data_IF_344694115312
#
_entry.id   IF_344694115312
#
_cell.length_a   1.000
_cell.length_b   1.000
_cell.length_c   1.000
_cell.angle_alpha   90.00
_cell.angle_beta   90.00
_cell.angle_gamma   90.00
#
_symmetry.space_group_name_H-M   'P 1'
#
loop_
_entity.id
_entity.type
_entity.pdbx_description
1 polymer ?
#
# COMPACT_ATOMS: atom_id res chain seq x y z
N UNK A 1 -43.99 11.40 27.77
CA UNK A 1 -43.28 10.97 28.63
C UNK A 1 -41.77 10.98 28.68
N UNK A 2 -40.96 11.70 29.27
CA UNK A 2 -39.06 11.85 29.14
C UNK A 2 -37.79 10.56 29.15
N UNK A 3 -36.98 10.83 29.12
CA UNK A 3 -35.47 10.54 29.08
C UNK A 3 -35.28 9.33 30.24
N UNK A 4 -34.39 9.06 30.26
CA UNK A 4 -32.88 8.16 30.44
C UNK A 4 -31.69 7.66 29.64
N UNK A 5 -30.81 7.95 29.22
CA UNK A 5 -29.45 8.25 29.46
C UNK A 5 -28.46 7.45 30.34
N UNK A 6 -27.79 6.61 29.79
CA UNK A 6 -26.08 6.38 30.33
C UNK A 6 -25.67 7.63 30.64
N UNK A 7 -24.59 7.19 31.61
CA UNK A 7 -23.33 7.46 32.50
C UNK A 7 -22.29 7.04 32.03
N UNK A 8 -21.32 7.71 31.17
CA UNK A 8 -19.61 7.66 31.18
C UNK A 8 -19.03 7.96 32.50
N UNK A 9 -17.68 7.48 32.56
CA UNK A 9 -17.02 6.79 33.85
C UNK A 9 -16.50 8.32 34.91
N UNK A 10 -16.21 8.20 35.49
CA UNK A 10 -14.92 9.27 36.31
C UNK A 10 -13.67 8.72 36.65
N UNK A 11 -13.02 10.22 36.56
CA UNK A 11 -11.65 9.60 36.29
C UNK A 11 -10.98 9.38 38.33
N UNK A 12 -9.79 9.29 38.06
CA UNK A 12 -8.84 9.68 39.61
C UNK A 12 -7.00 9.91 38.72
N UNK A 13 -6.66 11.22 39.56
CA UNK A 13 -5.09 11.12 38.65
C UNK A 13 -4.50 11.11 40.40
N UNK A 14 -3.35 10.80 40.21
CA UNK A 14 -2.12 10.90 40.96
C UNK A 14 -1.26 11.57 40.00
N UNK A 15 -0.06 12.18 40.92
CA UNK A 15 1.44 12.92 40.57
C UNK A 15 2.22 11.98 41.09
N UNK A 16 3.25 12.52 40.39
CA UNK A 16 4.54 12.18 40.46
C UNK A 16 5.30 12.01 42.18
N UNK A 17 6.60 11.23 41.92
CA UNK A 17 7.39 11.70 42.50
C UNK A 17 9.00 11.19 41.84
N UNK A 18 10.13 12.02 41.75
CA UNK A 18 11.54 11.66 41.60
C UNK A 18 12.27 11.06 42.10
N UNK A 19 13.47 10.70 42.03
CA UNK A 19 14.92 9.98 42.24
C UNK A 19 16.18 9.78 41.98
N UNK A 20 16.92 10.38 42.22
CA UNK A 20 18.36 10.79 41.56
C UNK A 20 19.59 10.20 42.20
N UNK A 21 20.05 10.08 41.11
CA UNK A 21 21.79 9.61 41.70
C UNK A 21 21.80 8.40 42.21
N UNK A 22 23.28 7.86 41.91
CA UNK A 22 25.17 8.28 41.66
C UNK A 22 25.28 7.38 40.15
N UNK A 23 26.30 6.96 40.28
CA UNK A 23 27.92 7.32 40.75
C UNK A 23 28.71 7.73 39.61
N UNK A 24 29.85 7.20 39.42
CA UNK A 24 31.23 7.38 38.60
C UNK A 24 32.41 6.57 38.41
N UNK A 25 32.66 5.81 36.41
CA UNK A 25 33.73 4.82 36.58
C UNK A 25 34.42 5.45 35.32
N UNK A 26 36.04 6.38 35.67
CA UNK A 26 37.18 6.41 34.72
C UNK A 26 38.18 5.14 34.99
N UNK A 27 38.83 5.33 33.87
CA UNK A 27 39.65 6.19 32.96
C UNK A 27 39.93 5.55 31.78
N UNK A 28 40.96 6.06 31.00
CA UNK A 28 41.41 5.51 29.95
C UNK A 28 42.65 4.41 29.81
N UNK A 29 43.26 4.16 28.75
CA UNK A 29 43.95 4.68 27.67
C UNK A 29 44.95 3.61 26.46
N UNK A 30 45.02 4.10 25.46
CA UNK A 30 45.72 3.65 24.65
C UNK A 30 46.52 2.45 23.73
N UNK A 31 47.02 2.46 22.33
CA UNK A 31 47.32 3.08 21.45
C UNK A 31 47.70 2.29 20.77
N UNK A 32 48.01 2.65 18.97
CA UNK A 32 48.75 2.29 18.49
C UNK A 32 48.42 0.77 17.18
N UNK A 33 48.83 1.28 16.04
CA UNK A 33 49.02 1.42 14.65
C UNK A 33 49.34 -0.45 14.04
N UNK A 34 48.75 -0.61 13.07
CA UNK A 34 49.26 -1.78 12.28
C UNK A 34 51.20 -1.60 11.50
N UNK A 35 51.84 -2.30 10.79
CA UNK A 35 51.19 -3.05 9.18
C UNK A 35 51.82 -4.62 8.98
N UNK A 36 51.36 -4.71 7.79
CA UNK A 36 50.79 -5.71 6.77
C UNK A 36 52.07 -6.90 6.62
N UNK A 37 51.69 -8.08 6.11
CA UNK A 37 52.37 -8.93 5.63
C UNK A 37 51.50 -10.00 4.88
N UNK A 38 51.80 -10.61 3.51
CA UNK A 38 51.78 -11.26 3.10
C UNK A 38 51.59 -12.90 2.97
N UNK A 39 50.86 -13.50 2.45
CA UNK A 39 51.07 -14.54 1.46
C UNK A 39 50.50 -16.09 2.24
N UNK A 40 49.65 -16.83 0.89
CA UNK A 40 50.27 -18.91 1.44
C UNK A 40 48.75 -19.33 1.53
N UNK A 41 47.83 -20.38 0.61
CA UNK A 41 47.37 -21.67 0.33
C UNK A 41 46.24 -21.66 1.67
N UNK A 42 45.29 -22.42 1.12
CA UNK A 42 44.30 -23.24 1.22
C UNK A 42 44.68 -24.61 1.39
N UNK A 43 44.06 -25.41 2.05
CA UNK A 43 42.89 -26.40 1.54
C UNK A 43 41.79 -26.72 1.67
N UNK A 44 40.96 -27.13 1.06
CA UNK A 44 39.37 -27.17 1.18
C UNK A 44 38.94 -28.18 2.32
N UNK A 45 37.86 -27.37 2.57
CA UNK A 45 36.46 -27.58 3.25
C UNK A 45 35.14 -27.77 2.71
N UNK A 46 34.71 -28.61 2.13
CA UNK A 46 33.21 -28.75 1.53
C UNK A 46 32.28 -28.91 2.58
N UNK A 47 31.68 -27.96 2.85
CA UNK A 47 30.70 -27.57 3.79
C UNK A 47 29.18 -27.42 3.09
N UNK A 48 28.38 -28.70 2.26
CA UNK A 48 27.51 -28.50 1.57
C UNK A 48 26.00 -27.80 2.21
N UNK A 49 25.93 -26.52 2.22
CA UNK A 49 25.07 -25.47 2.51
C UNK A 49 23.29 -26.46 1.57
N UNK A 50 22.80 -27.65 1.67
CA UNK A 50 21.56 -27.40 1.61
C UNK A 50 21.19 -26.06 1.68
N UNK A 51 20.82 -25.21 0.98
CA UNK A 51 19.69 -24.17 0.66
C UNK A 51 18.69 -25.08 0.20
N UNK A 52 17.83 -25.21 1.47
CA UNK A 52 16.37 -25.50 0.90
C UNK A 52 15.73 -24.02 0.40
N UNK A 53 15.57 -24.56 -1.02
CA UNK A 53 14.89 -23.81 -1.62
C UNK A 53 13.62 -24.08 -1.31
N UNK A 54 12.88 -23.91 0.19
CA UNK A 54 11.65 -23.44 0.49
C UNK A 54 11.02 -22.87 -0.73
N UNK A 55 10.15 -24.00 -1.93
CA UNK A 55 9.70 -24.04 -2.83
C UNK A 55 8.56 -23.00 -2.00
N UNK A 56 8.55 -21.76 -1.86
CA UNK A 56 6.79 -20.87 -1.59
C UNK A 56 6.35 -21.37 -2.90
N UNK A 57 4.98 -22.02 -1.82
CA UNK A 57 3.82 -22.51 -2.57
C UNK A 57 3.27 -21.49 -3.16
N UNK A 58 3.27 -21.19 -4.52
CA UNK A 58 2.69 -20.17 -5.28
C UNK A 58 1.55 -20.43 -4.93
N UNK A 59 1.08 -19.39 -3.61
CA UNK A 59 -0.68 -19.28 -3.31
C UNK A 59 -1.42 -17.92 -4.34
N UNK A 60 -2.04 -19.20 -4.86
CA UNK A 60 -2.63 -18.05 -6.29
C UNK A 60 -3.13 -17.32 -6.20
N UNK A 61 -2.56 -15.74 -6.84
CA UNK A 61 -2.77 -14.53 -6.83
C UNK A 61 -3.95 -14.41 -7.62
N UNK A 62 -4.70 -12.97 -7.12
CA UNK A 62 -5.65 -12.47 -7.90
C UNK A 62 -5.02 -11.19 -8.50
N UNK A 63 -5.68 -10.30 -9.11
CA UNK A 63 -6.18 -9.55 -9.49
C UNK A 63 -6.53 -8.21 -8.36
N UNK A 64 -5.68 -7.30 -7.59
CA UNK A 64 -6.44 -6.29 -6.97
C UNK A 64 -6.67 -4.82 -8.35
N UNK A 65 -7.43 -4.36 -8.55
CA UNK A 65 -8.25 -3.45 -9.50
C UNK A 65 -8.32 -1.89 -8.50
N UNK A 66 -7.97 -0.88 -8.76
CA UNK A 66 -7.74 0.05 -8.46
C UNK A 66 -8.77 1.33 -9.37
N UNK A 67 -8.20 0.97 -10.11
CA UNK A 67 -9.04 1.90 -11.42
C UNK A 67 -9.23 1.70 -12.70
N UNK A 68 -9.77 2.34 -13.70
CA UNK A 68 -10.10 2.26 -15.15
C UNK A 68 -9.48 3.60 -15.60
N UNK A 69 -8.93 3.53 -16.77
CA UNK A 69 -8.33 4.50 -17.69
C UNK A 69 -8.68 4.15 -18.84
N UNK A 70 -8.27 5.14 -20.17
CA UNK A 70 -8.12 5.10 -21.45
C UNK A 70 -6.21 5.07 -21.41
N UNK A 71 -5.78 3.72 -22.13
CA UNK A 71 -5.02 3.61 -22.51
C UNK A 71 -4.83 2.26 -23.94
N UNK A 72 -4.42 2.78 -24.56
CA UNK A 72 -4.05 1.70 -26.14
C UNK A 72 -2.50 0.55 -25.76
N UNK A 73 -1.41 1.60 -25.25
CA UNK A 73 -0.79 1.02 -24.64
C UNK A 73 -0.17 0.54 -22.86
N UNK A 74 0.46 -0.83 -23.24
CA UNK A 74 0.63 -1.37 -21.37
C UNK A 74 1.84 -0.37 -20.85
N UNK A 75 1.34 0.06 -19.50
CA UNK A 75 1.47 1.00 -18.18
C UNK A 75 2.15 0.45 -17.14
N UNK A 76 2.66 0.81 -16.36
CA UNK A 76 3.26 0.78 -14.90
C UNK A 76 3.67 2.00 -14.10
N UNK A 77 3.41 1.78 -13.24
CA UNK A 77 3.13 3.26 -11.87
C UNK A 77 4.36 3.13 -11.32
N UNK A 78 4.59 3.66 -10.66
CA UNK A 78 5.92 3.76 -9.47
C UNK A 78 4.85 4.34 -8.06
N UNK A 79 4.06 2.77 -7.92
CA UNK A 79 3.05 3.42 -6.73
C UNK A 79 3.46 1.57 -5.65
N UNK A 80 3.74 1.51 -4.68
CA UNK A 80 3.27 0.09 -3.76
C UNK A 80 2.13 -0.08 -3.84
N UNK A 81 1.83 -1.13 -4.14
CA UNK A 81 0.35 -1.99 -3.99
C UNK A 81 -0.28 -2.15 -3.01
N UNK A 82 -1.15 -2.61 -2.74
CA UNK A 82 -1.45 -3.17 -1.41
C UNK A 82 -1.45 -4.73 -1.17
N UNK A 83 -1.48 -4.93 0.04
CA UNK A 83 -0.96 -6.11 1.20
C UNK A 83 0.79 -6.15 0.72
N UNK A 84 1.02 -5.97 -0.16
CA UNK A 84 2.66 -6.11 -0.32
C UNK A 84 3.21 -4.46 -1.13
N UNK A 85 4.02 -4.16 -0.74
CA UNK A 85 4.77 -2.88 -1.22
C UNK A 85 5.59 -3.22 -2.48
N UNK A 86 5.74 -4.81 -2.53
CA UNK A 86 6.68 -5.00 -3.55
C UNK A 86 5.77 -5.08 -5.04
N UNK A 87 4.91 -5.36 -4.29
CA UNK A 87 3.50 -5.34 -5.84
C UNK A 87 3.52 -4.51 -7.34
N UNK A 88 4.29 -4.71 -8.01
CA UNK A 88 4.30 -4.02 -9.34
C UNK A 88 2.53 -3.52 -9.35
N UNK A 89 2.42 -2.28 -9.75
CA UNK A 89 1.28 -1.63 -10.36
C UNK A 89 1.34 -1.07 -11.89
N UNK A 90 0.38 -2.24 -12.97
CA UNK A 90 0.57 -2.35 -13.68
C UNK A 90 -0.83 -2.38 -14.69
N UNK A 91 -0.94 -2.56 -15.89
CA UNK A 91 -1.94 -2.70 -16.52
C UNK A 91 -2.55 -3.49 -16.90
N UNK A 92 -3.75 -4.13 -17.09
CA UNK A 92 -4.73 -5.01 -18.03
C UNK A 92 -5.11 -4.17 -18.57
N UNK A 93 -5.05 -4.48 -20.23
CA UNK A 93 -5.60 -3.23 -21.57
C UNK A 93 -6.61 -4.51 -22.19
N UNK A 94 -7.44 -3.95 -22.62
CA UNK A 94 -8.33 -4.45 -23.90
C UNK A 94 -8.79 -2.68 -24.77
N UNK A 95 -8.61 -3.23 -26.10
CA UNK A 95 -8.37 -1.99 -26.72
C UNK A 95 -8.28 -0.64 -26.40
N UNK A 96 -9.21 0.08 -26.75
CA UNK A 96 -8.55 1.51 -25.40
C UNK A 96 -8.76 1.77 -23.89
N UNK A 97 -9.31 0.82 -23.42
CA UNK A 97 -9.16 0.74 -21.92
C UNK A 97 -8.54 0.44 -21.41
N UNK A 98 -7.64 0.49 -20.01
CA UNK A 98 -7.07 -0.35 -19.07
C UNK A 98 -7.51 -0.12 -17.93
N UNK A 99 -7.56 -1.64 -17.00
CA UNK A 99 -7.65 -1.62 -15.91
C UNK A 99 -6.46 -1.56 -15.12
N UNK A 100 -6.19 -0.61 -13.68
CA UNK A 100 -4.95 -0.55 -13.29
C UNK A 100 -4.98 -1.42 -12.33
N UNK A 101 -3.96 -2.73 -11.99
CA UNK A 101 -3.56 -3.41 -11.08
C UNK A 101 -2.52 -3.82 -10.69
N UNK A 102 -2.66 -4.48 -9.44
CA UNK A 102 -1.79 -5.23 -8.85
C UNK A 102 -1.82 -6.87 -8.20
N UNK A 103 -0.82 -7.55 -8.08
CA UNK A 103 -0.65 -9.41 -7.75
C UNK A 103 -1.12 -9.24 -6.08
N UNK A 104 -2.32 -9.68 -5.74
CA UNK A 104 -2.76 -9.93 -4.57
C UNK A 104 -2.28 -11.22 -4.20
N UNK A 105 -2.23 -11.71 -2.89
CA UNK A 105 -2.57 -13.23 -2.65
C UNK A 105 -4.55 -13.30 -2.58
N UNK A 106 -4.81 -14.61 -3.13
CA UNK A 106 -6.37 -14.70 -3.10
C UNK A 106 -7.00 -14.87 -2.06
N UNK A 107 -7.45 -14.03 -1.42
CA UNK A 107 -8.40 -14.03 -0.35
C UNK A 107 -9.21 -12.23 -0.43
N UNK A 108 -9.69 -12.47 0.90
CA UNK A 108 -10.23 -10.83 1.28
C UNK A 108 -9.32 -10.17 1.60
N UNK A 109 -9.14 -8.61 0.67
CA UNK A 109 -8.27 -7.67 1.45
C UNK A 109 -8.96 -6.97 2.32
N UNK A 110 -8.45 -7.06 4.01
CA UNK A 110 -8.70 -6.49 5.26
C UNK A 110 -8.95 -5.10 4.89
N UNK A 111 -10.09 -4.14 4.88
CA UNK A 111 -10.34 -2.84 5.02
C UNK A 111 -9.45 -1.79 5.72
N UNK A 112 -7.94 -2.07 6.16
CA UNK A 112 -7.19 -1.79 7.44
C UNK A 112 -7.41 -0.12 6.64
N UNK A 113 -6.55 1.12 7.55
CA UNK A 113 -6.39 2.06 7.12
C UNK A 113 -5.33 2.39 5.91
N UNK A 114 -4.33 1.34 5.90
CA UNK A 114 -3.41 1.35 5.76
C UNK A 114 -3.90 1.00 4.46
N UNK A 115 -4.36 -0.37 3.82
CA UNK A 115 -4.72 -0.56 2.45
C UNK A 115 -5.34 0.43 1.75
N UNK A 116 -6.81 0.84 2.14
CA UNK A 116 -7.08 2.30 1.70
C UNK A 116 -6.54 3.41 1.47
N UNK A 117 -5.57 3.31 2.35
CA UNK A 117 -4.59 4.81 2.33
C UNK A 117 -3.57 4.56 0.56
N UNK A 118 -2.90 3.07 0.74
CA UNK A 118 -2.14 3.08 -0.22
C UNK A 118 -3.70 2.76 -1.90
N UNK A 119 -4.68 2.19 -1.71
CA UNK A 119 -5.56 2.35 -2.67
C UNK A 119 -5.63 3.76 -3.70
N UNK A 120 -6.10 4.98 -2.42
CA UNK A 120 -5.91 5.83 -2.49
C UNK A 120 -4.53 6.80 -3.45
N UNK A 121 -3.52 6.25 -2.55
CA UNK A 121 -2.11 6.65 -3.54
C UNK A 121 -2.31 6.31 -4.55
N UNK A 122 -2.29 4.95 -5.45
CA UNK A 122 -2.48 4.29 -6.75
C UNK A 122 -3.37 5.17 -7.17
N UNK A 123 -4.58 5.94 -7.15
CA UNK A 123 -5.49 6.51 -8.06
C UNK A 123 -4.36 8.10 -8.07
N UNK A 124 -4.24 8.55 -7.09
CA UNK A 124 -3.85 9.84 -6.79
C UNK A 124 -2.47 10.02 -7.73
N UNK A 125 -1.66 9.06 -8.06
CA UNK A 125 -0.63 8.51 -9.03
C UNK A 125 -0.90 8.34 -10.62
N UNK A 126 -2.11 7.52 -10.80
CA UNK A 126 -2.42 7.57 -12.15
C UNK A 126 -3.05 9.08 -12.51
N UNK A 127 -3.91 9.52 -11.94
CA UNK A 127 -4.36 10.79 -11.70
C UNK A 127 -3.49 12.35 -12.09
N UNK A 128 -2.42 11.72 -12.21
CA UNK A 128 -1.46 12.60 -13.03
C UNK A 128 -1.13 12.75 -14.39
N UNK A 129 -1.39 11.53 -14.48
CA UNK A 129 -1.14 11.22 -16.21
C UNK A 129 -2.59 10.94 -17.09
N UNK A 130 -3.28 10.29 -16.15
CA UNK A 130 -4.53 9.88 -16.68
C UNK A 130 -6.11 10.29 -16.14
N UNK A 131 -6.99 10.23 -17.07
CA UNK A 131 -8.64 10.77 -16.38
C UNK A 131 -8.80 9.29 -16.00
N UNK A 132 -9.38 9.20 -14.60
CA UNK A 132 -9.50 7.91 -13.83
C UNK A 132 -11.17 7.45 -13.81
N UNK A 133 -11.33 5.94 -13.85
CA UNK A 133 -12.80 5.96 -13.13
C UNK A 133 -12.50 4.97 -12.13
N UNK A 134 -12.26 5.58 -10.78
CA UNK A 134 -11.69 5.03 -9.69
C UNK A 134 -12.95 3.24 -8.90
N UNK A 135 -12.45 2.80 -9.11
CA UNK A 135 -12.88 1.20 -8.44
C UNK A 135 -13.46 1.20 -6.90
N UNK A 136 -14.61 0.75 -6.51
CA UNK A 136 -14.55 0.34 -5.08
C UNK A 136 -13.44 -0.53 -4.60
N UNK A 137 -13.19 0.06 -2.88
CA UNK A 137 -12.58 -0.69 -2.58
C UNK A 137 -12.65 -2.32 -2.26
N UNK A 138 -11.77 -3.05 -2.33
CA UNK A 138 -11.69 -4.74 -2.45
C UNK A 138 -11.81 -5.27 -3.53
N UNK A 139 -11.93 -4.69 -4.77
CA UNK A 139 -12.46 -4.86 -6.36
C UNK A 139 -10.84 -5.92 -6.46
N UNK A 140 -11.58 -7.65 -6.16
CA UNK A 140 -10.51 -8.43 -6.79
C UNK A 140 -11.19 -9.75 -8.13
N UNK A 141 -10.07 -9.37 -8.84
CA UNK A 141 -10.63 -10.85 -10.13
C UNK A 141 -9.44 -11.71 -9.57
N UNK A 142 -9.60 -12.80 -10.33
CA UNK A 142 -9.27 -14.05 -9.87
C UNK A 142 -8.30 -14.26 -11.46
N UNK A 143 -8.74 -13.74 -12.40
CA UNK A 143 -7.39 -14.22 -13.38
C UNK A 143 -7.60 -12.84 -14.32
N UNK A 144 -6.48 -12.51 -15.35
CA UNK A 144 -6.23 -11.57 -16.46
C UNK A 144 -7.37 -11.49 -17.06
N UNK A 145 -8.10 -12.49 -17.40
CA UNK A 145 -9.29 -12.76 -18.20
C UNK A 145 -10.21 -12.42 -17.87
N UNK A 146 -10.97 -12.55 -16.28
CA UNK A 146 -11.91 -11.92 -16.00
C UNK A 146 -12.33 -10.52 -16.31
N UNK A 147 -11.05 -9.70 -15.95
CA UNK A 147 -10.93 -8.37 -16.03
C UNK A 147 -11.18 -7.92 -17.51
N UNK A 148 -10.62 -8.57 -18.29
CA UNK A 148 -10.37 -8.48 -19.92
C UNK A 148 -12.16 -8.53 -20.44
N UNK A 149 -12.51 -9.75 -19.59
CA UNK A 149 -14.59 -9.53 -19.90
C UNK A 149 -15.15 -8.65 -19.30
N UNK A 150 -14.89 -8.03 -18.54
CA UNK A 150 -15.05 -6.60 -17.41
C UNK A 150 -15.06 -5.25 -18.32
N UNK A 151 -14.01 -5.21 -19.06
CA UNK A 151 -13.44 -4.23 -20.08
C UNK A 151 -14.13 -4.02 -21.06
N UNK A 152 -14.04 -5.95 -21.79
CA UNK A 152 -15.01 -5.47 -23.23
C UNK A 152 -16.41 -5.49 -22.69
N UNK A 153 -17.50 -5.74 -22.01
CA UNK A 153 -18.58 -6.05 -21.55
C UNK A 153 -18.95 -4.48 -21.41
N UNK A 154 -18.70 -3.42 -20.65
CA UNK A 154 -18.37 -2.40 -20.07
C UNK A 154 -17.66 -1.61 -21.18
N UNK A 155 -17.20 -1.86 -22.24
CA UNK A 155 -16.58 -0.81 -22.76
C UNK A 155 -16.93 0.59 -23.48
N UNK A 156 -17.83 0.81 -24.02
CA UNK A 156 -18.79 1.70 -24.31
C UNK A 156 -18.87 2.73 -22.69
N UNK A 157 -19.48 1.86 -21.73
CA UNK A 157 -20.03 3.12 -20.86
C UNK A 157 -18.64 3.24 -19.82
N UNK A 158 -17.88 2.63 -19.87
CA UNK A 158 -16.41 3.80 -19.69
C UNK A 158 -15.78 4.30 -20.34
N UNK A 159 -16.06 4.37 -21.58
CA UNK A 159 -15.67 4.95 -22.95
C UNK A 159 -16.11 6.28 -22.26
N UNK A 160 -17.71 6.16 -22.40
CA UNK A 160 -18.44 7.37 -21.99
C UNK A 160 -18.40 8.21 -20.60
N UNK A 161 -18.21 7.57 -19.62
CA UNK A 161 -17.40 7.96 -18.38
C UNK A 161 -16.28 8.89 -18.39
N UNK A 162 -15.17 8.34 -18.89
CA UNK A 162 -13.94 8.79 -19.01
C UNK A 162 -13.62 10.15 -20.31
N UNK A 163 -14.52 10.01 -21.17
CA UNK A 163 -14.88 11.29 -22.10
C UNK A 163 -15.25 12.38 -21.13
N UNK A 164 -16.80 12.34 -20.26
CA UNK A 164 -17.65 12.90 -19.56
C UNK A 164 -16.52 13.59 -18.62
N UNK A 165 -15.62 12.56 -18.44
CA UNK A 165 -14.76 13.13 -16.88
C UNK A 165 -13.27 13.96 -17.30
N UNK A 166 -13.23 13.98 -19.14
CA UNK A 166 -11.50 14.42 -18.80
C UNK A 166 -11.94 15.66 -18.35
N UNK A 167 -10.54 16.88 -18.37
CA UNK A 167 -10.08 17.68 -18.03
C UNK A 167 -10.98 18.21 -16.95
N UNK A 168 -11.79 17.49 -15.74
CA UNK A 168 -12.44 18.24 -14.77
C UNK A 168 -11.84 17.19 -13.28
N UNK A 169 -12.06 18.47 -12.48
CA UNK A 169 -11.86 17.83 -11.18
C UNK A 169 -13.19 17.56 -9.70
N UNK A 170 -12.94 16.92 -9.25
CA UNK A 170 -13.69 16.67 -8.07
C UNK A 170 -13.59 17.63 -7.07
N UNK A 171 -14.79 18.16 -6.47
CA UNK A 171 -14.55 19.02 -5.29
C UNK A 171 -15.72 18.30 -4.28
N UNK A 172 -15.16 17.87 -2.80
CA UNK A 172 -16.28 18.13 -2.19
C UNK A 172 -16.25 19.22 -0.76
N UNK A 173 -17.49 19.76 -0.64
CA UNK A 173 -17.53 20.96 -0.01
C UNK A 173 -18.01 20.25 1.43
N UNK A 174 -17.66 20.59 2.36
CA UNK A 174 -18.34 20.50 3.75
C UNK A 174 -18.57 21.87 4.32
N UNK A 175 -19.59 22.31 4.58
CA UNK A 175 -20.01 23.48 5.65
C UNK A 175 -20.20 22.93 6.91
N UNK A 176 -19.92 23.27 8.07
CA UNK A 176 -19.76 23.19 9.69
C UNK A 176 -20.26 24.69 10.02
N UNK A 177 -21.25 24.34 10.47
CA UNK A 177 -21.62 26.01 10.97
C UNK A 177 -22.54 25.53 12.59
N UNK A 178 -21.57 26.05 13.42
CA UNK A 178 -21.74 26.31 14.80
C UNK A 178 -23.12 27.30 14.92
N UNK A 179 -24.11 26.22 15.91
CA UNK A 179 -25.75 26.79 15.83
C UNK A 179 -26.23 28.05 17.27
N UNK A 180 -24.91 27.79 17.92
CA UNK A 180 -25.31 28.18 19.40
C UNK A 180 -24.41 29.53 19.53
N UNK A 181 -24.06 29.89 18.22
CA UNK A 181 -23.23 31.56 18.57
C UNK A 181 -23.93 32.56 17.41
N UNK A 182 -25.57 32.60 17.53
CA UNK A 182 -26.37 33.41 17.27
C UNK A 182 -26.83 33.84 18.16
#
# INVERSE_FOLDING_TARGET
>A
MPKSKRPAPRRRAVRRSRGTMTSRGKVKSTSRSAPAALARSSPARVVRAKGTRESETIAPRGKYVYCIIQSERPLRFDAAGIADERAEVHTVGYRDLAAVVSDVPIGVVDSTRENVLAHERVNEIVMREHTVIPMSFGTIFKTRDDIVELLRSAQDAFGDVLNKMRDKMEFGLKVLWDRDSI
#
